data_IF_199993554001
#
_entry.id   IF_199993554001
#
_cell.length_a   1.000
_cell.length_b   1.000
_cell.length_c   1.000
_cell.angle_alpha   90.00
_cell.angle_beta   90.00
_cell.angle_gamma   90.00
#
_symmetry.space_group_name_H-M   'P 1'
#
loop_
_entity.id
_entity.type
_entity.pdbx_description
1 polymer ?
#
# COMPACT_ATOMS: atom_id res chain seq x y z
N UNK A 1 3.36 -10.51 19.58
CA UNK A 1 3.10 -9.15 18.03
C UNK A 1 3.90 -9.99 16.80
N UNK A 2 3.00 -10.70 15.81
CA UNK A 2 3.71 -11.46 14.90
C UNK A 2 4.35 -10.13 14.25
N UNK A 3 6.03 -10.57 13.96
CA UNK A 3 6.75 -9.72 13.12
C UNK A 3 6.16 -9.03 11.82
N UNK A 4 5.47 -9.94 10.59
CA UNK A 4 4.90 -9.28 10.03
C UNK A 4 4.33 -8.06 10.01
N UNK A 5 3.70 -8.48 10.96
CA UNK A 5 2.30 -7.21 11.39
C UNK A 5 2.93 -6.00 12.15
N UNK A 6 4.16 -6.16 12.75
CA UNK A 6 4.78 -4.92 13.26
C UNK A 6 5.50 -4.35 11.60
N UNK A 7 5.76 -4.84 10.80
CA UNK A 7 6.53 -4.66 9.43
C UNK A 7 4.93 -4.01 8.89
N UNK A 8 4.12 -4.41 8.39
CA UNK A 8 2.67 -3.61 7.99
C UNK A 8 2.11 -2.41 8.74
N UNK A 9 2.09 -2.35 10.21
CA UNK A 9 2.13 -1.15 10.43
C UNK A 9 3.54 0.05 10.20
N UNK A 10 4.29 -0.91 10.48
CA UNK A 10 5.58 0.42 9.71
C UNK A 10 5.55 1.01 8.36
N UNK A 11 4.98 0.34 7.53
CA UNK A 11 4.38 0.40 5.82
C UNK A 11 3.19 1.36 6.30
N UNK A 12 2.15 1.40 6.94
CA UNK A 12 0.85 1.86 7.35
C UNK A 12 1.76 3.70 7.54
N UNK A 13 2.56 4.04 8.63
CA UNK A 13 3.26 5.04 9.20
C UNK A 13 3.80 5.25 8.16
N UNK A 14 4.46 5.00 6.95
CA UNK A 14 4.85 5.66 6.22
C UNK A 14 4.13 6.03 5.19
N UNK A 15 2.85 5.48 4.82
CA UNK A 15 1.71 5.85 4.29
C UNK A 15 1.70 7.21 4.60
N UNK A 16 1.01 6.87 5.58
CA UNK A 16 0.57 8.59 6.69
C UNK A 16 1.07 9.80 6.65
N UNK A 17 2.61 8.86 6.75
CA UNK A 17 3.33 10.09 6.63
C UNK A 17 3.52 11.05 5.28
N UNK A 18 3.53 9.76 4.39
CA UNK A 18 3.57 11.04 2.81
C UNK A 18 2.03 10.78 2.65
N UNK A 19 0.80 11.05 3.10
CA UNK A 19 -0.23 11.62 2.74
C UNK A 19 0.17 13.02 2.43
N UNK A 20 1.06 13.76 3.91
CA UNK A 20 0.77 15.09 3.83
C UNK A 20 2.69 15.63 3.45
N UNK A 21 3.05 14.71 2.68
CA UNK A 21 4.49 15.55 2.52
C UNK A 21 4.71 15.48 0.88
N UNK A 22 4.49 16.38 0.49
CA UNK A 22 4.90 16.77 -1.19
C UNK A 22 6.46 16.27 -1.57
N UNK A 23 7.29 16.12 -0.41
CA UNK A 23 8.66 15.35 -0.27
C UNK A 23 8.54 13.82 -1.29
N UNK A 24 7.26 13.20 -0.97
CA UNK A 24 6.84 12.11 -1.42
C UNK A 24 7.02 11.67 -2.93
N UNK A 25 7.76 10.60 -3.20
CA UNK A 25 7.86 10.01 -4.74
C UNK A 25 6.91 8.93 -4.73
N UNK A 26 6.68 8.61 -6.06
CA UNK A 26 6.15 7.57 -6.65
C UNK A 26 6.78 6.73 -6.32
N UNK A 27 8.17 6.64 -6.67
CA UNK A 27 8.97 5.33 -6.30
C UNK A 27 8.73 4.77 -4.66
N UNK A 28 8.63 5.52 -3.66
CA UNK A 28 8.72 5.28 -2.31
C UNK A 28 7.31 4.76 -2.11
N UNK A 29 6.20 5.07 -2.83
CA UNK A 29 4.97 4.87 -2.75
C UNK A 29 4.66 3.00 -3.40
N UNK A 30 5.51 3.28 -4.38
CA UNK A 30 5.69 1.70 -5.21
C UNK A 30 6.51 1.06 -4.33
N UNK A 31 7.31 0.94 -4.00
CA UNK A 31 8.16 0.36 -2.89
C UNK A 31 7.39 0.29 -2.00
N UNK A 32 7.10 0.92 -0.94
CA UNK A 32 5.92 0.43 0.45
C UNK A 32 4.70 -0.25 -0.30
N UNK A 33 4.30 -0.05 -1.03
CA UNK A 33 3.38 -0.84 -1.77
C UNK A 33 3.69 -2.55 -2.05
N UNK A 34 4.84 -2.56 -2.80
CA UNK A 34 5.33 -3.67 -2.72
C UNK A 34 5.74 -4.57 -1.50
N UNK A 35 6.16 -3.98 -1.24
CA UNK A 35 6.62 -4.39 1.06
C UNK A 35 5.34 -5.03 1.66
N UNK A 36 4.45 -3.80 1.74
CA UNK A 36 2.72 -3.83 2.26
C UNK A 36 2.43 -5.26 1.52
N UNK A 37 2.63 -5.49 0.38
CA UNK A 37 1.93 -6.96 -0.13
C UNK A 37 2.81 -8.35 0.17
N UNK A 38 3.99 -8.34 0.31
CA UNK A 38 4.68 -9.50 1.04
C UNK A 38 4.58 -9.89 2.34
N UNK A 39 4.14 -8.44 3.10
CA UNK A 39 4.27 -7.96 4.46
C UNK A 39 2.97 -9.14 4.53
N UNK A 40 1.64 -8.80 3.70
CA UNK A 40 0.32 -9.94 3.64
C UNK A 40 -0.07 -10.99 3.29
N UNK A 41 1.57 -11.00 2.78
CA UNK A 41 1.29 -13.27 2.04
C UNK A 41 2.51 -13.36 3.17
N UNK A 42 3.46 -13.01 3.73
CA UNK A 42 4.05 -13.82 5.21
C UNK A 42 2.88 -14.01 6.05
N UNK A 43 1.60 -12.92 6.86
CA UNK A 43 1.13 -12.79 7.52
C UNK A 43 -0.30 -13.98 7.13
N UNK A 44 -0.58 -14.01 5.88
CA UNK A 44 -1.66 -15.12 5.24
C UNK A 44 -1.00 -16.46 5.50
N UNK A 45 0.51 -16.82 4.78
CA UNK A 45 0.75 -17.93 5.12
C UNK A 45 0.71 -18.68 6.82
N UNK A 46 1.04 -17.64 7.83
CA UNK A 46 1.29 -18.08 8.83
C UNK A 46 -0.31 -17.87 10.01
N UNK A 47 -1.12 -17.89 9.00
CA UNK A 47 -2.62 -18.04 9.76
C UNK A 47 -3.22 -19.07 9.15
N UNK A 48 -3.86 -19.89 10.09
CA UNK A 48 -4.79 -20.77 10.25
C UNK A 48 -6.09 -20.19 9.93
N UNK A 49 -6.67 -18.87 10.64
CA UNK A 49 -7.89 -18.78 10.55
C UNK A 49 -8.33 -18.14 8.50
N UNK A 50 -9.77 -18.80 8.70
CA UNK A 50 -9.95 -18.49 7.20
C UNK A 50 -10.31 -16.93 6.74
N UNK A 51 -10.33 -16.36 7.62
CA UNK A 51 -11.31 -14.84 8.09
C UNK A 51 -9.50 -13.96 7.46
N UNK A 52 -9.16 -14.29 8.56
CA UNK A 52 -7.92 -13.50 8.42
C UNK A 52 -7.00 -13.60 7.13
N UNK A 53 -7.05 -15.17 6.03
CA UNK A 53 -6.55 -15.14 5.13
C UNK A 53 -7.37 -14.01 3.86
N UNK A 54 -8.99 -14.27 3.84
CA UNK A 54 -9.62 -13.85 2.97
C UNK A 54 -9.52 -12.22 3.30
N UNK A 55 -9.53 -11.77 4.42
CA UNK A 55 -8.80 -10.24 4.69
C UNK A 55 -7.27 -10.40 4.30
N UNK A 56 -6.49 -10.88 3.86
CA UNK A 56 -5.43 -10.80 3.49
C UNK A 56 -5.09 -10.72 1.68
N UNK A 57 -6.15 -11.54 1.39
CA UNK A 57 -6.45 -11.15 -0.07
C UNK A 57 -6.52 -10.49 -0.83
N UNK A 58 -8.16 -9.93 -0.16
CA UNK A 58 -8.85 -8.95 -0.32
C UNK A 58 -7.70 -7.32 -0.50
N UNK A 59 -6.85 -7.34 0.54
CA UNK A 59 -6.40 -6.26 0.74
C UNK A 59 -4.99 -6.12 -0.54
N UNK A 60 -4.66 -7.43 -0.53
CA UNK A 60 -3.40 -7.17 -1.43
C UNK A 60 -3.75 -7.18 -2.74
N UNK A 61 -5.06 -7.78 -3.16
CA UNK A 61 -6.34 -7.11 -4.19
C UNK A 61 -5.83 -5.53 -4.55
N UNK A 62 -6.15 -4.74 -3.53
CA UNK A 62 -6.42 -3.64 -3.45
C UNK A 62 -4.94 -2.92 -4.04
N UNK A 63 -4.44 -3.21 -2.89
CA UNK A 63 -2.97 -3.21 -3.54
C UNK A 63 -2.27 -3.09 -5.17
N UNK A 64 -2.99 -4.44 -5.18
CA UNK A 64 -2.31 -4.61 -6.40
C UNK A 64 -2.96 -3.67 -8.13
N UNK A 65 -4.29 -2.72 -7.58
CA UNK A 65 -4.63 -2.32 -8.36
C UNK A 65 -3.61 -0.45 -8.28
N UNK A 66 -2.94 -0.46 -7.29
CA UNK A 66 -2.00 0.81 -7.09
C UNK A 66 -1.20 0.43 -7.97
N UNK A 67 -0.85 -0.74 -8.13
CA UNK A 67 0.24 -0.87 -9.24
C UNK A 67 0.38 -0.52 -10.69
N UNK A 68 -1.22 -0.73 -10.89
CA UNK A 68 -1.60 0.15 -12.30
C UNK A 68 -1.75 1.45 -12.56
N UNK A 69 -1.87 2.23 -10.96
CA UNK A 69 -1.65 3.68 -11.01
C UNK A 69 -0.56 3.77 -10.83
N UNK A 70 0.96 3.04 -10.21
CA UNK A 70 1.81 3.57 -10.63
C UNK A 70 2.39 3.60 -11.87
N UNK A 71 2.16 2.68 -12.52
CA UNK A 71 2.27 2.66 -13.99
C UNK A 71 1.92 3.84 -14.76
N UNK A 72 0.11 4.21 -14.54
CA UNK A 72 0.03 5.46 -15.31
C UNK A 72 1.19 7.05 -14.63
N UNK A 73 0.81 6.94 -13.92
CA UNK A 73 2.28 8.10 -13.06
C UNK A 73 3.25 8.00 -13.58
N UNK A 74 3.99 7.10 -13.83
CA UNK A 74 5.22 6.68 -14.95
C UNK A 74 5.29 7.06 -16.16
N UNK A 75 4.20 6.44 -16.45
CA UNK A 75 3.55 7.39 -18.37
C UNK A 75 3.19 8.54 -18.72
N UNK A 76 2.91 9.32 -17.34
CA UNK A 76 2.97 10.86 -17.01
C UNK A 76 4.21 11.73 -17.49
N UNK A 77 5.28 10.77 -16.65
CA UNK A 77 6.03 11.68 -16.60
C UNK A 77 6.88 11.85 -17.39
N UNK A 78 6.62 11.63 -18.69
CA UNK A 78 7.47 11.56 -20.35
C UNK A 78 7.33 12.81 -21.20
N UNK A 79 6.79 13.73 -20.95
CA UNK A 79 6.78 14.94 -21.53
C UNK A 79 7.23 15.94 -20.95
N UNK A 80 8.44 16.25 -20.82
CA UNK A 80 9.76 17.31 -20.26
C UNK A 80 9.17 17.73 -18.91
N UNK A 81 8.24 17.52 -18.21
CA UNK A 81 8.56 17.61 -16.60
C UNK A 81 8.62 16.00 -16.08
N UNK A 82 9.66 16.02 -15.34
CA UNK A 82 10.18 14.97 -14.50
C UNK A 82 8.87 14.31 -13.30
N UNK A 83 7.63 15.58 -13.48
CA UNK A 83 6.64 16.14 -12.12
C UNK A 83 5.60 15.13 -13.42
N UNK A 84 5.07 13.99 -12.99
CA UNK A 84 3.68 13.09 -13.20
C UNK A 84 2.54 13.41 -13.14
N UNK A 85 1.44 13.35 -13.27
CA UNK A 85 0.22 13.10 -12.73
C UNK A 85 -0.20 13.69 -11.30
N UNK A 86 -0.08 14.64 -11.01
CA UNK A 86 -0.08 14.81 -9.34
C UNK A 86 -1.51 14.32 -9.09
N UNK A 87 -2.71 14.45 -9.54
CA UNK A 87 -4.28 13.92 -9.55
C UNK A 87 -3.74 12.11 -9.84
N UNK A 88 -3.28 11.56 -10.24
CA UNK A 88 -2.76 9.86 -10.20
C UNK A 88 -1.79 9.27 -9.12
N UNK A 89 -1.07 10.77 -8.99
CA UNK A 89 -0.15 10.21 -7.52
C UNK A 89 -0.70 10.58 -6.09
N UNK A 90 -1.69 10.83 -6.10
CA UNK A 90 -2.72 11.17 -4.60
C UNK A 90 -3.25 10.39 -4.63
N UNK A 91 -4.01 9.70 -6.19
CA UNK A 91 -4.49 8.56 -6.15
C UNK A 91 -4.27 7.16 -5.73
N UNK A 92 -2.51 6.58 -5.93
CA UNK A 92 -2.22 6.12 -5.39
C UNK A 92 -1.87 6.05 -3.69
N UNK A 93 -1.09 7.12 -3.39
CA UNK A 93 -1.12 7.72 -1.96
C UNK A 93 -2.72 7.06 -0.92
N UNK A 94 -3.92 7.68 -1.68
CA UNK A 94 -5.03 7.32 -1.67
C UNK A 94 -5.57 5.86 -1.02
N UNK A 95 -4.87 5.22 -2.22
CA UNK A 95 -5.57 3.63 -2.20
C UNK A 95 -4.75 2.85 -1.81
N UNK A 96 -3.47 3.21 -1.28
CA UNK A 96 -2.11 2.77 -0.16
C UNK A 96 -2.72 2.67 0.88
N UNK A 97 -2.75 4.18 1.56
CA UNK A 97 -3.61 4.30 2.55
C UNK A 97 -4.58 3.21 3.28
N UNK A 98 -5.78 3.55 2.40
CA UNK A 98 -7.34 3.24 3.14
C UNK A 98 -7.21 1.51 2.83
N UNK A 99 -6.21 0.80 1.87
CA UNK A 99 -6.12 -0.06 2.26
C UNK A 99 -5.56 -0.79 3.06
N UNK A 100 -4.44 -0.40 3.74
CA UNK A 100 -3.41 -0.86 4.85
C UNK A 100 -4.19 -0.33 6.28
N UNK A 101 -4.90 0.84 6.34
CA UNK A 101 -6.02 1.22 7.35
C UNK A 101 -7.10 0.53 7.87
N UNK A 102 -8.06 0.12 6.39
CA UNK A 102 -8.93 -0.74 6.68
C UNK A 102 -8.69 -2.85 6.92
N UNK A 103 -7.51 -2.91 6.43
CA UNK A 103 -6.74 -3.94 7.19
C UNK A 103 -6.53 -4.18 8.75
N UNK A 104 -5.86 -3.16 8.90
CA UNK A 104 -5.02 -2.90 10.57
C UNK A 104 -6.91 -2.74 11.32
N UNK A 105 -7.94 -2.12 11.03
CA UNK A 105 -8.94 -1.67 11.81
C UNK A 105 -9.45 -2.97 11.93
N UNK A 106 -9.66 -3.60 10.67
CA UNK A 106 -10.17 -5.07 10.47
C UNK A 106 -9.67 -6.13 11.64
N UNK A 107 -8.19 -6.60 11.00
CA UNK A 107 -7.74 -7.10 12.46
C UNK A 107 -7.10 -7.24 13.39
N UNK A 108 -7.71 -5.89 14.11
CA UNK A 108 -7.76 -5.21 15.83
C UNK A 108 -9.27 -6.00 15.95
N UNK A 109 -10.13 -6.08 15.37
CA UNK A 109 -11.39 -6.88 15.72
C UNK A 109 -11.40 -7.70 15.48
N UNK A 110 -11.10 -8.75 15.12
CA UNK A 110 -10.46 -10.42 15.26
C UNK A 110 -9.32 -10.74 16.11
#
# INVERSE_FOLDING_TARGET
>A
MNDSLIKLETYFREAERTKHDDGTTAYLLATSSKKAIEALREYQAQSDSVEVKTLCEETIARLHENKNLIKKYGESCVSDNLIGDYLIFAEINHTLYNALESFLVQIGHL
#
